data_IF_586793577515
#
_entry.id   IF_586793577515
#
_cell.length_a   1.000
_cell.length_b   1.000
_cell.length_c   1.000
_cell.angle_alpha   90.00
_cell.angle_beta   90.00
_cell.angle_gamma   90.00
#
_symmetry.space_group_name_H-M   'P 1'
#
loop_
_entity.id
_entity.type
_entity.pdbx_description
1 polymer ?
#
# COMPACT_ATOMS: atom_id res chain seq x y z
N UNK A 1 -74.95 -53.70 -4.73
CA UNK A 1 -74.24 -54.04 -5.98
C UNK A 1 -74.09 -53.30 -7.39
N UNK A 2 -72.96 -52.91 -7.78
CA UNK A 2 -72.33 -52.53 -8.89
C UNK A 2 -71.50 -50.99 -8.05
N UNK A 3 -70.01 -51.16 -8.37
CA UNK A 3 -69.10 -50.88 -9.04
C UNK A 3 -68.95 -49.14 -8.97
N UNK A 4 -67.86 -48.42 -8.55
CA UNK A 4 -66.06 -48.79 -9.11
C UNK A 4 -66.01 -47.67 -8.24
N UNK A 5 -64.50 -47.82 -7.69
CA UNK A 5 -62.91 -47.50 -7.81
C UNK A 5 -62.97 -46.14 -7.68
N UNK A 6 -62.22 -45.07 -6.64
CA UNK A 6 -60.63 -45.46 -6.31
C UNK A 6 -60.59 -44.41 -5.18
N UNK A 7 -59.21 -44.94 -5.26
CA UNK A 7 -58.79 -44.43 -3.82
C UNK A 7 -58.18 -42.96 -3.93
N UNK A 8 -59.01 -42.08 -2.81
CA UNK A 8 -58.13 -40.77 -2.07
C UNK A 8 -56.35 -40.87 -2.06
N UNK A 9 -55.58 -40.14 -3.19
CA UNK A 9 -54.48 -39.70 -2.36
C UNK A 9 -54.45 -37.83 -1.52
N UNK A 10 -53.91 -38.03 0.12
CA UNK A 10 -53.96 -37.17 1.09
C UNK A 10 -52.95 -36.49 0.22
N UNK A 11 -53.31 -35.34 -0.15
CA UNK A 11 -52.55 -34.35 -0.70
C UNK A 11 -52.87 -32.97 -0.13
N UNK A 12 -53.11 -32.32 0.36
CA UNK A 12 -53.15 -30.84 1.23
C UNK A 12 -52.57 -30.61 2.43
N UNK A 13 -50.97 -30.89 2.78
CA UNK A 13 -50.90 -29.57 4.19
C UNK A 13 -49.82 -29.25 3.90
N UNK A 14 -49.50 -28.16 3.10
CA UNK A 14 -48.10 -27.17 2.77
C UNK A 14 -48.64 -25.85 2.38
N UNK A 15 -49.34 -25.41 2.91
CA UNK A 15 -49.48 -24.06 2.54
C UNK A 15 -50.69 -23.17 3.79
N UNK A 16 -49.41 -22.43 4.52
CA UNK A 16 -49.89 -21.76 5.58
C UNK A 16 -48.31 -20.64 5.90
N UNK A 17 -47.88 -20.22 5.51
CA UNK A 17 -47.51 -19.46 6.01
C UNK A 17 -46.60 -18.13 4.77
N UNK A 18 -47.57 -16.97 4.46
CA UNK A 18 -47.55 -16.01 2.98
C UNK A 18 -49.11 -15.09 3.50
N UNK A 19 -49.03 -14.73 4.63
CA UNK A 19 -49.92 -13.37 4.41
C UNK A 19 -49.15 -12.60 6.01
N UNK A 20 -48.56 -11.31 5.54
CA UNK A 20 -48.55 -11.06 6.20
C UNK A 20 -46.95 -9.96 6.55
N UNK A 21 -47.13 -9.10 5.33
CA UNK A 21 -45.96 -8.06 5.25
C UNK A 21 -46.66 -6.82 6.49
N UNK A 22 -45.82 -6.72 7.84
CA UNK A 22 -46.08 -5.74 8.70
C UNK A 22 -44.98 -4.67 7.65
N UNK A 23 -46.14 -3.79 7.19
CA UNK A 23 -45.05 -2.45 6.85
C UNK A 23 -44.47 -1.79 8.14
N UNK A 24 -43.42 -1.76 8.20
CA UNK A 24 -42.37 -1.00 9.14
C UNK A 24 -42.45 0.34 8.97
N UNK A 25 -42.57 1.01 10.22
CA UNK A 25 -43.28 2.52 10.09
C UNK A 25 -42.06 2.93 9.63
N UNK A 26 -42.42 3.96 8.41
CA UNK A 26 -41.83 4.91 7.96
C UNK A 26 -41.30 6.11 8.51
N UNK A 27 -40.43 6.19 9.32
CA UNK A 27 -39.86 8.06 10.19
C UNK A 27 -39.80 8.34 9.13
N UNK A 28 -41.27 9.39 9.62
CA UNK A 28 -41.33 11.00 9.28
C UNK A 28 -40.78 11.52 9.42
N UNK A 29 -40.01 12.33 7.99
CA UNK A 29 -38.46 12.74 8.17
C UNK A 29 -38.02 13.33 6.73
N UNK A 30 -37.49 14.16 6.23
CA UNK A 30 -36.54 14.30 5.30
C UNK A 30 -35.06 13.32 5.43
N UNK A 31 -34.97 12.61 4.45
CA UNK A 31 -34.17 11.62 5.34
C UNK A 31 -32.59 11.85 4.52
N UNK A 32 -31.92 12.69 5.29
CA UNK A 32 -31.09 13.12 5.25
C UNK A 32 -29.75 11.96 5.03
N UNK A 33 -28.98 11.83 3.52
CA UNK A 33 -28.43 10.49 3.68
C UNK A 33 -27.07 11.04 4.49
N UNK A 34 -26.79 10.04 5.50
CA UNK A 34 -25.62 10.39 6.39
C UNK A 34 -24.34 10.35 5.52
N UNK A 35 -24.19 10.09 4.47
CA UNK A 35 -23.15 10.23 3.39
C UNK A 35 -22.72 11.67 2.92
N UNK A 36 -24.39 12.57 3.03
CA UNK A 36 -24.09 14.01 2.53
C UNK A 36 -23.56 14.49 3.82
N UNK A 37 -22.87 14.02 5.02
CA UNK A 37 -22.28 14.79 5.93
C UNK A 37 -21.13 14.20 5.72
N UNK A 38 -20.32 13.59 4.48
CA UNK A 38 -18.95 13.70 4.61
C UNK A 38 -18.64 14.98 3.66
N UNK A 39 -18.19 16.07 4.04
CA UNK A 39 -17.67 16.82 3.92
C UNK A 39 -16.52 16.77 2.56
N UNK A 40 -16.71 16.94 1.20
CA UNK A 40 -15.70 17.19 0.44
C UNK A 40 -14.62 17.25 1.16
N UNK A 41 -13.47 17.37 0.30
CA UNK A 41 -11.73 18.32 1.29
C UNK A 41 -11.78 19.11 -0.13
N UNK A 42 -11.50 20.44 0.87
CA UNK A 42 -11.76 21.31 0.19
C UNK A 42 -10.16 22.31 0.17
N UNK A 43 -9.53 22.81 -0.74
CA UNK A 43 -8.39 23.61 -0.49
C UNK A 43 -8.79 24.59 0.71
N UNK A 44 -7.48 24.86 1.94
CA UNK A 44 -7.62 25.59 2.46
C UNK A 44 -7.53 27.53 1.91
N UNK A 45 -7.94 28.54 3.14
CA UNK A 45 -8.10 29.74 2.51
C UNK A 45 -6.74 30.16 1.54
N UNK A 46 -7.28 31.40 0.63
CA UNK A 46 -6.06 31.43 -0.31
C UNK A 46 -4.95 32.27 0.75
N UNK A 47 -5.01 32.82 1.66
CA UNK A 47 -3.80 33.45 2.25
C UNK A 47 -3.15 32.43 2.64
N UNK A 48 -3.29 31.15 3.52
CA UNK A 48 -2.19 30.16 4.20
C UNK A 48 -1.74 29.50 2.98
N UNK A 49 -2.76 28.93 1.67
CA UNK A 49 -2.30 28.65 0.61
C UNK A 49 -1.03 29.59 0.11
N UNK A 50 -0.97 31.01 -0.29
CA UNK A 50 0.48 31.56 -0.41
C UNK A 50 1.41 31.64 0.68
N UNK A 51 0.99 31.19 2.10
CA UNK A 51 1.93 31.32 2.58
C UNK A 51 3.13 30.25 2.54
N UNK A 52 2.04 29.01 2.13
CA UNK A 52 2.69 27.47 1.76
C UNK A 52 2.73 27.15 0.32
N UNK A 53 3.93 28.17 -0.66
CA UNK A 53 3.90 27.87 -1.99
C UNK A 53 4.69 26.57 -2.37
N UNK A 54 4.69 25.56 -3.48
CA UNK A 54 5.06 24.69 -3.72
C UNK A 54 6.41 24.67 -4.21
N UNK A 55 7.47 24.33 -3.74
CA UNK A 55 8.99 24.49 -4.10
C UNK A 55 9.41 23.32 -4.79
N UNK A 56 9.20 22.74 -6.13
CA UNK A 56 9.63 21.93 -6.84
C UNK A 56 11.26 21.76 -6.28
N UNK A 57 11.91 20.75 -5.62
CA UNK A 57 13.40 20.66 -6.19
C UNK A 57 13.75 19.96 -7.23
N UNK A 58 14.69 20.34 -7.34
CA UNK A 58 15.74 19.56 -8.86
C UNK A 58 15.46 17.96 -8.53
N UNK A 59 15.00 17.44 -10.17
CA UNK A 59 14.93 16.15 -10.26
C UNK A 59 16.29 15.32 -10.38
N UNK A 60 16.44 14.48 -9.30
CA UNK A 60 17.59 13.51 -9.52
C UNK A 60 17.33 12.16 -9.91
N UNK A 61 18.47 11.64 -10.38
CA UNK A 61 18.33 10.40 -11.24
C UNK A 61 18.41 9.09 -10.00
N UNK A 62 17.29 8.72 -9.89
CA UNK A 62 17.25 7.35 -9.15
C UNK A 62 17.94 6.16 -9.45
N UNK A 63 18.85 5.41 -10.10
CA UNK A 63 19.51 4.68 -10.24
C UNK A 63 18.67 3.32 -9.84
N UNK A 64 18.23 3.18 -8.53
CA UNK A 64 18.08 1.85 -7.75
C UNK A 64 16.63 1.67 -6.97
N UNK A 65 15.68 0.85 -7.07
CA UNK A 65 14.52 0.87 -5.99
C UNK A 65 14.76 0.06 -5.37
N UNK A 66 15.91 -0.28 -3.79
CA UNK A 66 16.06 -2.11 -3.78
C UNK A 66 15.37 -1.54 -2.57
N UNK A 67 14.52 -1.18 -1.84
CA UNK A 67 13.14 -1.60 -1.17
C UNK A 67 12.05 -0.85 -1.25
N UNK A 68 10.55 -1.60 -0.51
CA UNK A 68 9.56 -0.39 -0.57
C UNK A 68 9.37 0.42 -0.13
N UNK A 69 9.18 1.54 -0.99
CA UNK A 69 8.88 3.06 -1.24
C UNK A 69 10.06 3.31 -1.66
N UNK A 70 11.04 2.61 -1.86
CA UNK A 70 12.81 2.63 -2.60
C UNK A 70 13.63 2.96 -1.96
N UNK A 71 13.67 3.60 -0.75
CA UNK A 71 14.56 3.89 0.37
C UNK A 71 13.78 3.41 2.00
N UNK A 72 14.57 2.86 3.16
CA UNK A 72 14.34 2.86 4.79
C UNK A 72 13.62 3.93 4.75
N UNK A 73 13.73 5.35 4.36
CA UNK A 73 12.38 6.68 4.68
C UNK A 73 11.45 6.75 3.89
N UNK A 74 11.62 6.00 2.34
CA UNK A 74 10.04 6.00 1.95
C UNK A 74 10.16 7.57 1.28
N UNK A 75 11.01 8.24 1.41
CA UNK A 75 11.14 9.84 0.54
C UNK A 75 11.65 10.07 -0.71
N UNK A 76 11.59 9.68 -1.72
CA UNK A 76 11.74 9.75 -2.85
C UNK A 76 11.73 11.13 -4.10
N UNK A 77 11.29 12.10 -3.03
CA UNK A 77 11.44 13.86 -3.95
C UNK A 77 11.23 13.24 -5.41
N UNK A 78 11.23 13.95 -6.16
CA UNK A 78 11.37 15.02 -7.58
C UNK A 78 12.49 13.72 -8.51
N UNK A 79 11.80 12.15 -8.51
CA UNK A 79 12.58 11.55 -9.42
C UNK A 79 12.58 12.17 -11.17
N UNK A 80 13.84 11.81 -11.82
CA UNK A 80 13.71 12.60 -12.97
C UNK A 80 13.80 11.16 -14.13
N UNK A 81 12.83 11.49 -14.90
CA UNK A 81 12.12 10.46 -15.90
C UNK A 81 11.91 11.42 -17.27
N UNK A 82 11.92 10.37 -18.44
CA UNK A 82 11.59 10.59 -19.62
C UNK A 82 10.85 11.74 -19.67
N UNK A 83 10.89 13.00 -20.50
CA UNK A 83 9.58 13.68 -20.59
C UNK A 83 8.90 13.26 -22.58
N UNK A 84 7.89 12.73 -22.17
CA UNK A 84 6.91 12.32 -23.40
C UNK A 84 6.18 11.55 -22.86
N UNK A 85 5.27 11.03 -24.08
CA UNK A 85 4.33 9.82 -23.98
C UNK A 85 4.90 8.71 -23.00
N UNK A 86 4.53 7.70 -22.44
CA UNK A 86 4.81 5.87 -22.22
C UNK A 86 4.51 5.11 -23.29
N UNK A 87 6.12 4.96 -24.07
CA UNK A 87 6.40 3.98 -24.38
C UNK A 87 6.79 2.66 -23.81
N UNK A 88 5.53 1.56 -24.06
CA UNK A 88 6.27 0.26 -23.61
C UNK A 88 7.55 -0.49 -24.57
N UNK A 89 8.82 -0.50 -23.59
CA UNK A 89 9.78 -1.23 -23.72
C UNK A 89 9.72 -2.67 -23.69
N UNK A 90 9.12 -3.10 -22.99
CA UNK A 90 8.86 -4.67 -22.97
C UNK A 90 7.90 -5.11 -22.00
N UNK A 91 7.71 -6.29 -21.80
CA UNK A 91 6.72 -6.90 -20.71
C UNK A 91 7.38 -7.92 -20.27
N UNK A 92 6.85 -8.57 -18.86
CA UNK A 92 7.48 -9.78 -18.74
C UNK A 92 6.28 -11.02 -17.57
N UNK A 93 6.15 -11.76 -17.96
CA UNK A 93 5.31 -12.55 -16.85
C UNK A 93 5.70 -13.38 -15.96
N UNK A 94 5.06 -12.76 -14.82
CA UNK A 94 5.95 -13.19 -13.15
C UNK A 94 5.47 -14.08 -12.63
N UNK A 95 4.61 -15.58 -13.20
CA UNK A 95 3.54 -16.21 -12.80
C UNK A 95 2.11 -15.40 -12.07
N UNK A 96 1.41 -16.30 -11.19
CA UNK A 96 0.14 -16.20 -10.75
C UNK A 96 -0.08 -14.79 -10.07
N UNK A 97 -0.82 -14.26 -10.61
CA UNK A 97 -1.51 -12.69 -10.55
C UNK A 97 -1.87 -12.84 -9.04
N UNK A 98 -2.85 -11.93 -8.92
CA UNK A 98 -4.09 -11.74 -7.82
C UNK A 98 -5.25 -12.23 -7.74
N UNK A 99 -5.76 -13.00 -7.23
CA UNK A 99 -7.10 -13.50 -6.77
C UNK A 99 -7.91 -12.89 -5.95
N UNK A 100 -9.19 -13.24 -5.84
CA UNK A 100 -9.93 -12.44 -4.82
C UNK A 100 -9.94 -13.46 -3.31
N UNK A 101 -8.73 -14.32 -3.47
CA UNK A 101 -8.41 -14.84 -1.83
C UNK A 101 -6.74 -14.58 -2.21
N UNK A 102 -5.77 -14.31 -2.74
CA UNK A 102 -4.54 -13.81 -2.86
C UNK A 102 -4.30 -12.71 -3.09
N UNK A 103 -4.05 -11.44 -3.03
CA UNK A 103 -3.59 -9.80 -3.41
C UNK A 103 -2.27 -10.78 -3.94
N UNK A 104 -1.49 -9.87 -5.15
CA UNK A 104 -0.08 -9.59 -5.51
C UNK A 104 -0.29 -8.53 -4.39
N UNK A 105 1.27 -8.65 -3.28
CA UNK A 105 1.17 -7.61 -2.11
C UNK A 105 2.19 -6.92 -2.36
N UNK A 106 3.61 -7.97 -2.85
CA UNK A 106 4.54 -7.67 -3.32
C UNK A 106 5.25 -6.28 -4.55
N UNK A 107 5.75 -4.97 -3.89
CA UNK A 107 6.62 -4.10 -4.69
C UNK A 107 7.57 -4.68 -5.21
N UNK A 108 8.24 -4.83 -6.44
CA UNK A 108 9.28 -4.58 -7.58
C UNK A 108 10.18 -4.13 -6.68
N UNK A 109 11.37 -4.76 -7.02
CA UNK A 109 12.76 -4.11 -6.30
C UNK A 109 13.75 -4.03 -7.66
N UNK A 110 14.25 -3.10 -8.16
CA UNK A 110 15.30 -2.17 -9.02
C UNK A 110 16.42 -2.26 -8.70
N UNK A 111 17.72 -2.83 -8.87
CA UNK A 111 19.01 -2.76 -8.61
C UNK A 111 19.38 -3.51 -9.68
N UNK A 112 20.82 -3.06 -9.59
CA UNK A 112 22.32 -3.77 -10.68
C UNK A 112 21.91 -3.95 -11.90
N UNK A 113 20.30 -3.52 -12.75
CA UNK A 113 20.15 -3.94 -14.36
C UNK A 113 19.13 -5.62 -13.88
N UNK A 114 18.47 -5.24 -12.62
CA UNK A 114 17.53 -6.73 -12.24
C UNK A 114 16.54 -6.00 -11.58
N UNK A 115 15.43 -6.47 -12.13
CA UNK A 115 14.13 -6.54 -11.22
C UNK A 115 13.89 -7.83 -10.58
N UNK A 116 13.35 -7.41 -9.51
CA UNK A 116 13.03 -9.26 -8.46
C UNK A 116 11.66 -8.74 -8.27
N UNK A 117 10.83 -9.84 -8.10
CA UNK A 117 9.62 -10.14 -8.27
C UNK A 117 8.63 -10.99 -7.69
N UNK A 118 7.71 -10.90 -6.91
CA UNK A 118 7.06 -12.04 -6.19
C UNK A 118 5.46 -12.38 -6.25
N UNK A 119 5.40 -13.98 -6.94
CA UNK A 119 4.04 -13.92 -7.33
C UNK A 119 3.03 -14.47 -6.11
N UNK A 120 1.76 -14.78 -6.42
CA UNK A 120 1.17 -14.86 -5.09
C UNK A 120 1.34 -16.86 -5.21
N UNK A 121 1.84 -17.58 -5.87
CA UNK A 121 2.37 -18.78 -5.38
C UNK A 121 3.89 -18.79 -4.92
N UNK A 122 4.14 -17.94 -4.84
CA UNK A 122 5.38 -17.55 -3.64
C UNK A 122 6.72 -17.99 -4.84
N UNK A 123 6.92 -17.77 -5.92
CA UNK A 123 8.35 -17.74 -6.53
C UNK A 123 8.40 -16.35 -6.72
N UNK A 124 9.90 -16.16 -5.89
CA UNK A 124 10.64 -15.30 -6.57
C UNK A 124 11.39 -15.20 -7.68
N UNK A 125 11.22 -14.40 -8.69
CA UNK A 125 11.65 -14.21 -9.69
C UNK A 125 12.68 -13.02 -9.76
N UNK A 126 13.29 -13.21 -11.08
CA UNK A 126 14.31 -11.70 -11.44
C UNK A 126 14.36 -11.89 -13.00
N UNK A 127 14.50 -10.66 -13.07
CA UNK A 127 13.94 -10.28 -14.70
C UNK A 127 15.08 -9.21 -15.51
N UNK A 128 15.75 -9.57 -16.34
CA UNK A 128 16.50 -8.14 -16.77
C UNK A 128 15.88 -6.69 -17.49
N UNK A 129 16.89 -5.66 -16.74
CA UNK A 129 15.94 -4.40 -16.91
C UNK A 129 15.92 -4.11 -18.18
N UNK A 130 16.94 -4.76 -19.08
CA UNK A 130 17.48 -4.40 -20.30
C UNK A 130 15.76 -4.66 -21.64
N UNK A 131 15.47 -6.12 -21.18
CA UNK A 131 15.07 -6.41 -22.11
C UNK A 131 13.30 -7.24 -21.33
N UNK A 132 13.40 -7.68 -20.36
CA UNK A 132 12.32 -8.08 -18.97
C UNK A 132 12.83 -9.80 -19.64
N UNK A 133 13.51 -9.92 -19.63
CA UNK A 133 14.33 -11.68 -19.91
C UNK A 133 14.32 -12.44 -18.20
N UNK A 134 13.65 -13.16 -18.25
CA UNK A 134 13.73 -14.04 -17.16
C UNK A 134 14.91 -14.94 -16.70
N UNK A 135 15.82 -14.29 -15.57
CA UNK A 135 17.38 -14.47 -15.40
C UNK A 135 17.54 -15.87 -14.22
N UNK A 136 15.95 -16.22 -13.60
CA UNK A 136 15.93 -17.12 -12.68
C UNK A 136 14.52 -17.01 -12.00
N UNK A 137 14.13 -18.34 -11.30
CA UNK A 137 12.67 -18.40 -10.67
C UNK A 137 13.14 -19.47 -9.40
N UNK A 138 12.78 -19.46 -8.35
CA UNK A 138 12.77 -19.72 -7.18
C UNK A 138 11.51 -19.82 -6.04
N UNK A 139 10.95 -21.41 -6.15
CA UNK A 139 9.65 -21.42 -5.33
C UNK A 139 10.34 -21.06 -3.64
N UNK A 140 9.79 -20.21 -2.95
CA UNK A 140 10.11 -19.84 -1.77
C UNK A 140 9.59 -20.56 -0.32
N UNK A 141 8.47 -21.17 -0.91
CA UNK A 141 7.75 -22.08 -0.21
C UNK A 141 8.48 -23.39 0.51
N UNK A 142 8.67 -23.70 1.45
CA UNK A 142 9.44 -24.93 2.19
C UNK A 142 8.24 -26.15 1.50
N UNK A 143 8.63 -27.21 1.63
CA UNK A 143 8.53 -28.21 0.51
C UNK A 143 7.26 -29.27 1.68
N UNK A 144 6.89 -28.82 2.69
CA UNK A 144 5.53 -29.45 3.67
C UNK A 144 4.96 -28.19 3.80
N UNK A 145 4.91 -27.13 2.66
CA UNK A 145 3.85 -26.30 2.84
C UNK A 145 2.36 -26.14 1.50
N UNK A 146 1.64 -26.59 1.76
CA UNK A 146 0.53 -26.87 1.00
C UNK A 146 -0.14 -25.63 0.66
N UNK A 147 -0.65 -25.03 1.62
CA UNK A 147 -1.50 -24.19 2.03
C UNK A 147 -1.10 -22.90 0.90
N UNK A 148 -2.02 -22.12 0.00
CA UNK A 148 -1.35 -21.12 0.21
C UNK A 148 -1.88 -19.76 0.74
N UNK A 149 -0.58 -18.64 1.00
CA UNK A 149 -0.80 -17.52 1.65
C UNK A 149 -0.95 -16.38 1.05
N UNK A 150 -1.16 -15.56 1.68
CA UNK A 150 -0.85 -14.36 0.87
C UNK A 150 0.73 -13.96 1.51
N UNK A 151 1.87 -13.56 -0.01
CA UNK A 151 2.90 -13.23 0.46
C UNK A 151 3.23 -11.81 1.01
N UNK A 152 4.86 -12.01 1.50
CA UNK A 152 5.45 -10.59 1.96
C UNK A 152 5.81 -9.75 1.12
N UNK A 153 7.18 -9.31 1.21
CA UNK A 153 7.92 -8.16 0.59
C UNK A 153 9.23 -8.71 0.08
N UNK A 154 9.69 -7.72 -0.83
CA UNK A 154 11.07 -8.15 -1.28
C UNK A 154 12.23 -6.75 -0.76
N UNK A 155 13.33 -7.06 -0.34
CA UNK A 155 14.00 -5.73 -0.10
C UNK A 155 15.88 -6.43 -0.28
N UNK A 156 16.37 -5.32 -0.97
CA UNK A 156 17.67 -5.32 -1.28
C UNK A 156 18.67 -4.50 -0.36
N UNK A 157 19.38 -5.17 -0.21
CA UNK A 157 20.98 -4.16 0.79
C UNK A 157 22.21 -5.31 0.71
N UNK A 158 23.33 -4.24 0.59
CA UNK A 158 25.15 -5.34 0.27
C UNK A 158 24.46 -6.86 -0.39
N UNK A 159 24.27 -6.90 -1.72
CA UNK A 159 24.27 -7.67 -2.76
C UNK A 159 23.14 -9.14 -1.81
N UNK A 160 22.63 -9.10 -1.11
CA UNK A 160 21.46 -9.72 -0.72
C UNK A 160 19.94 -9.46 -1.10
N UNK A 161 19.25 -10.36 -1.37
CA UNK A 161 17.65 -10.36 -1.33
C UNK A 161 17.18 -10.28 0.38
N UNK A 162 16.25 -10.04 0.60
CA UNK A 162 15.96 -9.92 2.13
C UNK A 162 14.29 -10.08 1.52
N UNK A 163 13.68 -11.64 1.83
CA UNK A 163 12.26 -11.76 1.31
C UNK A 163 11.05 -12.62 2.72
N UNK A 164 10.37 -11.48 3.04
CA UNK A 164 9.51 -12.28 4.01
C UNK A 164 8.36 -13.32 3.10
N UNK A 165 8.08 -14.26 3.77
CA UNK A 165 6.52 -14.76 3.02
C UNK A 165 5.70 -15.35 3.89
N UNK A 166 4.69 -15.49 3.54
CA UNK A 166 3.41 -15.69 4.21
C UNK A 166 3.35 -17.00 5.13
N UNK A 167 4.80 -17.69 5.30
CA UNK A 167 4.94 -18.34 5.97
C UNK A 167 5.77 -19.33 6.98
N UNK A 168 5.59 -17.24 7.79
CA UNK A 168 6.36 -17.38 9.19
C UNK A 168 8.02 -17.31 8.83
N UNK A 169 8.46 -17.05 7.34
CA UNK A 169 9.99 -17.27 7.39
C UNK A 169 10.42 -15.73 6.52
N UNK A 170 11.54 -15.58 7.49
CA UNK A 170 13.08 -14.47 6.70
C UNK A 170 14.10 -15.55 5.76
N UNK A 171 13.64 -14.79 4.46
CA UNK A 171 14.90 -15.67 3.72
C UNK A 171 16.02 -14.80 3.28
N UNK A 172 17.30 -14.53 3.29
CA UNK A 172 18.04 -13.86 2.26
C UNK A 172 18.83 -14.98 1.63
N UNK A 173 18.49 -14.56 -0.09
CA UNK A 173 18.31 -15.06 -1.06
C UNK A 173 19.79 -14.52 -2.00
N UNK A 174 20.61 -14.98 -2.68
CA UNK A 174 21.33 -15.00 -3.49
C UNK A 174 20.27 -13.52 -4.90
N UNK A 175 20.84 -12.92 -5.21
CA UNK A 175 20.22 -11.76 -6.02
C UNK A 175 20.56 -12.35 -7.71
N UNK A 176 22.12 -13.17 -7.81
CA UNK A 176 22.17 -13.84 -9.20
C UNK A 176 21.39 -15.01 -9.68
N UNK A 177 20.99 -16.22 -8.38
CA UNK A 177 21.18 -17.14 -8.87
C UNK A 177 19.96 -17.60 -8.38
N UNK A 178 19.03 -16.94 -7.32
CA UNK A 178 18.02 -17.42 -6.45
C UNK A 178 17.92 -18.50 -5.28
N UNK A 179 19.59 -18.62 -5.00
CA UNK A 179 19.84 -19.37 -4.28
C UNK A 179 19.68 -18.94 -2.84
N UNK A 180 19.16 -19.60 -1.69
CA UNK A 180 18.83 -18.98 0.01
C UNK A 180 20.41 -19.36 0.40
N UNK A 181 20.60 -17.95 0.83
CA UNK A 181 22.17 -17.89 2.08
C UNK A 181 21.94 -18.41 3.39
N UNK A 182 20.35 -18.27 3.48
CA UNK A 182 19.88 -18.85 4.69
C UNK A 182 18.45 -18.54 5.10
N UNK A 183 17.78 -19.06 5.99
CA UNK A 183 16.42 -19.04 5.93
C UNK A 183 16.50 -19.01 7.87
N UNK A 184 15.34 -17.81 8.59
CA UNK A 184 15.11 -17.69 9.53
C UNK A 184 13.34 -17.53 9.95
N UNK A 185 12.87 -18.66 11.08
CA UNK A 185 11.78 -18.57 11.33
C UNK A 185 11.40 -17.24 11.73
N UNK A 186 10.06 -16.53 11.98
CA UNK A 186 9.44 -15.02 12.60
C UNK A 186 8.62 -16.07 13.35
N UNK A 187 8.40 -15.19 14.38
CA UNK A 187 6.98 -15.72 15.59
C UNK A 187 5.63 -15.48 14.92
N UNK A 188 5.46 -14.68 13.58
CA UNK A 188 3.86 -14.77 12.97
C UNK A 188 4.47 -14.51 11.67
N UNK A 189 3.26 -14.30 10.45
CA UNK A 189 3.33 -14.18 9.08
C UNK A 189 4.00 -12.50 8.75
N UNK A 190 4.69 -12.40 7.98
CA UNK A 190 4.58 -11.13 7.54
C UNK A 190 3.99 -10.73 6.14
N UNK A 191 3.32 -9.95 6.06
CA UNK A 191 2.85 -9.31 4.79
C UNK A 191 3.35 -7.93 4.10
N UNK A 192 4.55 -7.43 5.18
CA UNK A 192 5.26 -6.41 4.73
C UNK A 192 7.02 -6.33 4.04
N UNK A 193 7.39 -6.10 3.01
CA UNK A 193 8.55 -6.18 2.64
C UNK A 193 9.55 -5.81 3.91
N UNK A 194 11.02 -6.66 4.22
CA UNK A 194 11.70 -5.96 5.42
C UNK A 194 12.33 -4.25 5.34
N UNK A 195 12.48 -3.72 6.24
CA UNK A 195 13.30 -2.54 5.76
C UNK A 195 14.21 -2.44 6.08
N UNK A 196 15.53 -2.42 5.46
CA UNK A 196 17.37 -2.41 5.72
C UNK A 196 17.90 -0.70 6.18
N UNK A 197 18.10 -0.57 6.97
CA UNK A 197 18.77 0.25 7.59
C UNK A 197 19.93 -0.24 8.35
N UNK A 198 21.58 0.68 7.96
CA UNK A 198 22.20 0.34 9.00
C UNK A 198 22.95 -1.21 9.28
N UNK A 199 22.82 -1.74 8.25
CA UNK A 199 22.73 -3.75 8.43
C UNK A 199 22.52 -3.55 8.92
N UNK A 200 20.81 -3.64 9.86
CA UNK A 200 19.66 -4.62 10.50
C UNK A 200 18.28 -4.35 9.64
N UNK A 201 17.79 -5.39 9.58
CA UNK A 201 16.62 -5.90 9.42
C UNK A 201 15.99 -5.61 10.17
N UNK A 202 14.20 -5.41 9.74
CA UNK A 202 13.23 -4.43 10.33
C UNK A 202 12.31 -5.33 9.74
N UNK A 203 11.39 -5.96 10.73
CA UNK A 203 10.43 -7.17 9.96
C UNK A 203 9.19 -6.59 10.77
N UNK A 204 8.15 -6.28 10.32
CA UNK A 204 6.54 -6.75 11.07
C UNK A 204 6.25 -7.39 10.69
N UNK A 205 5.41 -8.43 11.56
CA UNK A 205 4.40 -9.56 11.50
C UNK A 205 3.05 -8.98 12.27
N UNK A 206 2.24 -10.00 11.20
CA UNK A 206 0.32 -9.93 11.28
C UNK A 206 0.39 -9.55 12.83
N UNK A 207 0.74 -10.36 13.71
CA UNK A 207 0.16 -10.03 15.34
C UNK A 207 1.40 -8.86 15.88
N UNK A 208 1.38 -7.79 15.04
CA UNK A 208 1.78 -6.77 16.06
C UNK A 208 3.13 -6.67 16.47
N UNK A 209 4.06 -7.18 15.86
CA UNK A 209 5.43 -7.25 16.41
C UNK A 209 6.18 -6.75 15.56
N UNK A 210 7.70 -5.83 15.59
CA UNK A 210 8.37 -5.83 15.13
C UNK A 210 9.86 -6.18 15.59
N UNK A 211 10.64 -6.86 14.37
CA UNK A 211 11.74 -8.11 14.71
C UNK A 211 13.16 -6.97 14.53
N UNK A 212 13.92 -6.51 14.94
CA UNK A 212 15.20 -6.22 14.42
C UNK A 212 16.10 -7.41 14.72
N UNK A 213 16.71 -7.94 13.25
CA UNK A 213 17.12 -9.02 12.66
C UNK A 213 18.62 -8.69 12.22
N UNK A 214 19.47 -9.37 12.67
CA UNK A 214 20.81 -9.81 11.71
C UNK A 214 20.82 -10.36 10.63
N UNK A 215 21.55 -9.48 9.67
CA UNK A 215 21.41 -9.53 8.04
C UNK A 215 22.14 -10.72 8.15
N UNK A 216 22.84 -11.17 8.56
CA UNK A 216 24.39 -12.59 8.35
C UNK A 216 23.81 -13.56 8.49
N UNK A 217 22.83 -13.81 9.44
CA UNK A 217 22.25 -15.19 10.01
C UNK A 217 20.74 -14.98 10.51
N UNK A 218 20.27 -14.10 10.13
CA UNK A 218 18.76 -14.09 10.50
C UNK A 218 18.37 -14.02 11.96
N UNK A 219 19.37 -13.61 12.73
CA UNK A 219 19.22 -14.26 14.17
C UNK A 219 18.32 -12.13 15.02
N UNK A 220 17.76 -12.76 15.70
CA UNK A 220 16.88 -11.60 16.60
C UNK A 220 18.00 -10.54 17.55
N UNK A 221 18.14 -9.62 17.25
CA UNK A 221 18.83 -8.60 17.98
C UNK A 221 17.64 -7.81 18.83
N UNK A 222 16.72 -7.71 18.79
CA UNK A 222 15.66 -7.16 19.59
C UNK A 222 14.28 -7.07 18.60
N UNK A 223 13.31 -7.48 19.71
CA UNK A 223 11.98 -7.07 19.32
C UNK A 223 10.91 -6.08 20.52
N UNK A 224 9.85 -5.74 19.39
CA UNK A 224 8.83 -4.93 19.99
C UNK A 224 7.57 -5.39 19.63
N UNK A 225 6.74 -5.29 21.35
CA UNK A 225 5.28 -5.76 20.68
C UNK A 225 4.48 -4.75 20.54
N UNK A 226 3.69 -4.65 20.11
CA UNK A 226 2.60 -3.43 19.63
C UNK A 226 1.44 -4.17 20.49
N UNK A 227 0.12 -3.11 20.11
CA UNK A 227 -0.81 -3.24 20.21
C UNK A 227 -1.37 -4.47 19.43
N UNK A 228 -1.99 -5.97 20.23
CA UNK A 228 -2.02 -6.74 19.62
C UNK A 228 -4.00 -6.46 18.88
N UNK A 229 -4.27 -7.43 18.07
CA UNK A 229 -5.85 -7.08 17.34
C UNK A 229 -6.05 -8.63 16.50
N UNK A 230 -7.39 -8.52 16.65
CA UNK A 230 -7.86 -9.98 16.00
C UNK A 230 -8.40 -9.75 14.73
N UNK A 231 -8.55 -8.09 14.16
CA UNK A 231 -8.75 -8.43 12.69
C UNK A 231 -8.41 -7.02 11.77
N UNK A 232 -7.92 -6.93 10.83
CA UNK A 232 -6.90 -5.85 10.17
C UNK A 232 -7.16 -6.34 9.12
N UNK A 233 -6.88 -5.34 8.02
CA UNK A 233 -7.01 -5.01 6.61
C UNK A 233 -5.60 -5.97 6.02
N UNK A 234 -6.02 -6.35 5.06
CA UNK A 234 -4.86 -7.28 3.73
C UNK A 234 -4.32 -6.39 3.59
N UNK A 235 -2.81 -6.37 4.05
CA UNK A 235 -1.27 -6.27 4.02
C UNK A 235 -1.08 -5.61 4.81
N UNK A 236 0.57 -5.65 4.94
CA UNK A 236 1.67 -4.70 6.01
C UNK A 236 1.66 -4.08 5.46
N UNK A 237 2.19 -2.53 6.36
CA UNK A 237 3.31 -1.56 5.43
C UNK A 237 4.49 -1.77 6.24
N UNK A 238 5.55 -1.53 5.38
CA UNK A 238 6.49 -1.86 6.24
C UNK A 238 7.01 -0.66 6.63
N UNK A 239 8.26 -0.57 7.55
CA UNK A 239 8.47 0.40 9.07
C UNK A 239 9.27 1.02 8.09
N UNK A 240 9.40 2.22 8.28
CA UNK A 240 10.45 3.61 7.84
C UNK A 240 11.74 3.37 8.95
N UNK A 241 12.69 3.61 7.93
CA UNK A 241 13.75 4.06 9.04
C UNK A 241 14.93 5.06 8.62
N UNK A 242 15.46 5.82 9.29
CA UNK A 242 16.97 6.30 9.27
C UNK A 242 18.04 5.53 10.45
N UNK A 243 18.94 6.38 10.75
CA UNK A 243 20.28 6.19 11.09
C UNK A 243 19.73 6.03 12.85
N UNK A 244 18.39 6.95 13.18
CA UNK A 244 18.57 7.08 14.70
C UNK A 244 17.14 6.23 15.02
N UNK A 245 16.08 5.97 14.30
CA UNK A 245 15.07 5.51 14.57
C UNK A 245 14.12 4.26 13.21
N UNK A 246 13.67 3.59 14.00
CA UNK A 246 12.88 2.98 13.07
C UNK A 246 11.29 3.23 13.46
N UNK A 247 10.37 3.57 12.25
CA UNK A 247 8.87 3.40 12.65
C UNK A 247 7.82 2.73 11.67
N UNK A 248 7.35 1.51 13.20
CA UNK A 248 6.62 0.80 12.67
C UNK A 248 5.05 1.11 12.63
N UNK A 249 4.17 0.83 11.60
CA UNK A 249 3.12 0.82 11.61
C UNK A 249 2.28 -0.06 11.89
N UNK A 250 0.94 -0.33 12.67
CA UNK A 250 0.23 -1.59 12.51
C UNK A 250 -1.05 -0.96 12.56
N UNK A 251 -1.99 -2.17 12.25
CA UNK A 251 -3.33 -2.52 12.10
C UNK A 251 -4.41 -1.81 12.89
N UNK A 252 -3.71 -1.72 14.74
CA UNK A 252 -4.27 -0.89 15.30
C UNK A 252 -4.28 0.62 15.44
N UNK A 253 -3.81 1.28 14.26
CA UNK A 253 -3.17 2.56 14.12
C UNK A 253 -2.45 2.93 14.80
N UNK A 254 -1.25 2.11 15.84
CA UNK A 254 -0.53 2.37 16.35
C UNK A 254 0.87 2.77 15.61
N UNK A 255 1.58 3.96 16.24
CA UNK A 255 2.66 4.54 15.15
C UNK A 255 3.55 5.10 15.85
N UNK A 256 5.28 4.25 16.34
CA UNK A 256 5.72 3.94 17.18
C UNK A 256 7.16 4.19 16.83
N UNK A 257 7.81 5.43 16.90
CA UNK A 257 9.37 5.41 16.73
C UNK A 257 10.11 4.28 17.93
N UNK A 258 10.92 3.51 17.58
CA UNK A 258 11.83 3.00 18.21
C UNK A 258 13.58 3.13 17.58
N UNK A 259 13.89 2.93 19.20
CA UNK A 259 15.59 3.38 18.86
C UNK A 259 16.36 2.30 17.82
N UNK A 260 16.76 2.45 16.86
CA UNK A 260 17.79 1.16 16.14
C UNK A 260 18.64 0.51 16.75
N UNK A 261 18.94 0.82 18.06
CA UNK A 261 20.29 -0.05 18.56
C UNK A 261 19.25 -0.68 19.63
N UNK A 262 18.71 -0.83 20.16
CA UNK A 262 17.94 -1.91 21.71
C UNK A 262 16.27 -1.45 21.32
N UNK A 263 15.68 -1.27 20.16
CA UNK A 263 14.09 -1.50 20.32
C UNK A 263 13.63 -1.00 21.29
N UNK A 264 13.78 0.28 22.22
CA UNK A 264 13.24 1.18 22.93
C UNK A 264 12.66 2.45 22.75
N UNK A 265 11.35 2.26 22.93
CA UNK A 265 10.28 3.37 22.41
C UNK A 265 10.77 5.26 22.55
N UNK A 266 11.09 5.64 21.68
CA UNK A 266 11.43 7.26 21.77
C UNK A 266 10.19 7.79 21.48
N UNK A 267 9.20 7.58 20.99
CA UNK A 267 7.82 8.20 21.11
C UNK A 267 6.72 7.30 20.55
N UNK A 268 5.12 6.59 20.95
CA UNK A 268 4.67 6.34 20.48
C UNK A 268 3.19 7.35 20.37
N UNK A 269 2.67 7.17 19.20
CA UNK A 269 1.17 8.06 18.79
C UNK A 269 0.09 6.94 18.35
N UNK A 270 -0.88 7.13 17.87
CA UNK A 270 -2.45 6.41 17.71
C UNK A 270 -3.48 7.43 16.66
N UNK A 271 -3.42 6.93 15.46
CA UNK A 271 -4.21 7.22 14.65
C UNK A 271 -5.29 6.73 15.21
N UNK A 272 -5.77 5.67 15.56
CA UNK A 272 -7.64 5.38 15.74
C UNK A 272 -8.37 6.18 15.84
N UNK A 273 -9.58 6.40 15.02
CA UNK A 273 -10.89 7.10 15.52
C UNK A 273 -11.46 6.94 16.37
N UNK A 274 -11.14 7.06 17.54
CA UNK A 274 -12.38 6.81 18.81
C UNK A 274 -13.73 7.39 18.34
N UNK A 275 -14.14 8.21 17.75
CA UNK A 275 -15.46 8.64 17.03
C UNK A 275 -16.33 7.74 17.14
N UNK A 276 -15.60 6.62 15.91
CA UNK A 276 -16.70 5.95 14.91
C UNK A 276 -17.22 4.43 16.02
N UNK A 277 -17.75 5.00 17.05
CA UNK A 277 -18.50 3.96 18.01
C UNK A 277 -19.93 4.00 17.73
N UNK A 278 -20.36 3.29 16.38
CA UNK A 278 -21.06 2.69 15.00
C UNK A 278 -21.03 1.31 14.56
N UNK A 279 -20.66 0.29 15.44
CA UNK A 279 -21.03 -0.89 14.34
C UNK A 279 -20.08 -1.39 13.45
N UNK A 280 -19.90 -0.79 12.28
CA UNK A 280 -18.59 -1.18 12.08
C UNK A 280 -17.62 -1.30 12.47
N UNK A 281 -16.28 -2.00 12.44
CA UNK A 281 -15.03 -2.31 12.87
C UNK A 281 -14.71 -0.94 12.45
N UNK A 282 -14.19 -0.12 12.94
CA UNK A 282 -12.63 1.21 12.63
C UNK A 282 -12.06 0.72 12.07
N UNK A 283 -11.44 0.13 10.89
CA UNK A 283 -10.58 -0.47 10.13
C UNK A 283 -9.44 0.52 10.08
N UNK A 284 -8.88 0.67 11.72
CA UNK A 284 -7.64 1.82 12.23
C UNK A 284 -6.10 1.55 11.20
N UNK A 285 -6.31 0.46 10.20
CA UNK A 285 -5.07 -0.30 9.78
C UNK A 285 -4.18 0.82 9.20
N UNK A 286 -2.99 0.92 9.00
CA UNK A 286 -2.25 2.09 8.41
C UNK A 286 -1.51 0.90 7.27
N UNK A 287 -2.02 0.68 6.19
CA UNK A 287 -1.41 0.30 5.20
C UNK A 287 -0.81 1.30 4.13
N UNK A 288 -0.77 2.53 4.35
CA UNK A 288 0.30 3.23 3.38
C UNK A 288 1.61 3.44 4.46
N UNK A 289 2.91 3.28 3.67
CA UNK A 289 4.13 3.60 4.38
C UNK A 289 4.45 4.65 5.05
N UNK A 290 4.62 4.58 6.76
CA UNK A 290 4.90 6.15 7.27
C UNK A 290 6.34 6.62 6.12
N UNK A 291 6.44 7.74 6.55
CA UNK A 291 7.25 8.45 5.58
C UNK A 291 8.22 9.20 6.56
N UNK A 292 9.67 9.23 6.11
CA UNK A 292 10.77 10.42 7.51
C UNK A 292 11.29 10.85 6.40
N UNK A 293 11.16 12.52 6.44
CA UNK A 293 11.34 13.56 5.44
C UNK A 293 11.96 14.68 6.37
N UNK A 294 12.83 15.03 6.95
CA UNK A 294 13.91 16.45 6.99
C UNK A 294 13.40 16.49 8.77
N UNK A 295 13.63 15.64 9.67
CA UNK A 295 12.82 16.08 11.08
C UNK A 295 10.87 15.57 11.38
N UNK A 296 10.42 15.11 10.13
CA UNK A 296 9.26 14.78 10.08
C UNK A 296 8.99 13.37 9.75
N UNK A 297 8.02 12.58 10.45
CA UNK A 297 7.46 11.74 10.31
C UNK A 297 5.87 12.17 9.92
N UNK A 298 5.60 11.36 8.56
CA UNK A 298 4.17 11.62 8.06
C UNK A 298 3.47 10.19 8.34
N UNK A 299 2.59 10.13 8.81
CA UNK A 299 1.55 8.68 8.57
C UNK A 299 0.29 8.63 8.37
N UNK A 300 -0.69 8.06 7.70
CA UNK A 300 -1.78 8.03 7.09
C UNK A 300 -2.42 6.75 7.41
N UNK A 301 -3.43 6.54 8.23
CA UNK A 301 -4.33 5.58 8.28
C UNK A 301 -5.55 5.74 7.21
N UNK A 302 -5.88 4.29 6.89
CA UNK A 302 -7.28 4.11 6.05
C UNK A 302 -8.61 4.64 7.17
N UNK A 303 -8.66 4.59 8.22
CA UNK A 303 -9.82 5.01 9.39
C UNK A 303 -10.04 6.67 9.29
N UNK A 304 -9.22 7.39 8.80
CA UNK A 304 -9.79 8.69 8.08
C UNK A 304 -8.69 9.76 9.19
N UNK A 305 -7.55 9.27 9.26
CA UNK A 305 -6.40 10.67 9.62
C UNK A 305 -4.83 10.35 8.82
N UNK A 306 -4.57 11.45 8.37
CA UNK A 306 -2.79 11.69 7.83
C UNK A 306 -2.53 12.74 9.60
N UNK A 307 -1.38 12.33 9.87
CA UNK A 307 -1.28 12.99 10.79
C UNK A 307 0.48 13.45 10.05
N UNK A 308 1.47 14.84 10.64
CA UNK A 308 2.67 14.84 10.77
C UNK A 308 3.79 14.61 12.49
N UNK A 309 4.30 13.99 12.59
CA UNK A 309 4.99 14.05 13.97
C UNK A 309 6.41 14.65 13.57
N UNK A 310 6.82 15.55 14.71
CA UNK A 310 8.04 15.90 14.87
C UNK A 310 8.72 14.88 15.39
N UNK A 311 9.44 13.93 14.88
CA UNK A 311 10.91 12.78 14.41
C UNK A 311 11.68 12.89 16.04
N UNK A 312 11.92 13.85 16.66
CA UNK A 312 12.44 13.66 17.67
C UNK A 312 11.93 13.93 18.75
N UNK A 313 10.44 14.27 19.09
CA UNK A 313 10.06 14.63 20.26
C UNK A 313 8.44 13.95 20.35
N UNK A 314 7.97 13.12 19.25
CA UNK A 314 6.65 12.71 19.12
C UNK A 314 5.66 13.90 18.90
N UNK A 315 5.97 14.94 19.17
CA UNK A 315 4.76 16.01 18.89
C UNK A 315 4.11 16.09 17.60
N UNK A 316 2.85 15.56 17.58
CA UNK A 316 2.12 16.20 16.54
C UNK A 316 2.55 17.58 15.90
N UNK A 317 2.93 17.87 14.78
CA UNK A 317 3.22 19.21 14.09
C UNK A 317 1.60 19.15 13.66
N UNK A 318 1.13 18.79 12.76
CA UNK A 318 -0.50 18.71 12.33
C UNK A 318 -1.14 17.25 12.13
N UNK A 319 -2.55 17.63 12.00
CA UNK A 319 -3.38 16.40 11.58
C UNK A 319 -4.30 17.06 10.82
N UNK A 320 -4.35 16.09 9.88
CA UNK A 320 -5.90 16.02 8.99
C UNK A 320 -6.64 14.70 9.35
N UNK A 321 -8.34 15.45 9.34
CA UNK A 321 -9.29 13.86 9.43
C UNK A 321 -9.81 13.44 8.15
N UNK A 322 -8.94 12.94 7.55
CA UNK A 322 -8.93 12.23 6.24
C UNK A 322 -7.78 11.33 6.21
N UNK A 323 -8.30 10.18 5.60
CA UNK A 323 -7.61 8.53 5.29
C UNK A 323 -7.36 8.38 3.95
N UNK A 324 -6.40 7.16 3.65
CA UNK A 324 -6.02 6.74 2.79
C UNK A 324 -5.15 5.47 2.88
N UNK A 325 -5.19 4.91 1.48
CA UNK A 325 -3.96 3.27 1.82
C UNK A 325 -2.57 3.34 0.96
N UNK A 326 -2.39 4.70 -0.17
CA UNK A 326 -1.53 4.54 -0.33
C UNK A 326 -0.52 5.63 0.49
N UNK A 327 1.11 5.09 0.31
CA UNK A 327 2.34 6.05 1.00
C UNK A 327 2.37 7.49 0.17
N UNK A 328 2.06 8.54 1.31
CA UNK A 328 2.77 9.76 0.85
C UNK A 328 3.54 9.60 -0.02
N UNK A 329 3.41 10.75 -0.76
CA UNK A 329 4.66 10.83 -2.21
C UNK A 329 5.00 12.90 -1.35
N UNK A 330 6.25 12.64 -0.52
CA UNK A 330 7.14 13.85 -0.13
C UNK A 330 7.72 14.45 -1.33
N UNK A 331 7.36 15.82 -1.99
CA UNK A 331 8.67 16.15 -2.79
C UNK A 331 8.46 18.24 -2.14
N UNK A 332 10.15 18.20 -1.86
CA UNK A 332 10.44 19.57 -1.40
C UNK A 332 9.30 20.01 0.01
N UNK A 333 8.77 20.90 -0.15
CA UNK A 333 7.63 21.72 0.94
C UNK A 333 6.67 20.50 0.60
N UNK A 334 6.07 19.56 0.24
CA UNK A 334 4.77 19.78 -0.09
C UNK A 334 4.61 17.67 0.17
N UNK A 335 3.61 17.15 0.32
CA UNK A 335 3.26 15.45 0.57
C UNK A 335 2.42 15.94 -0.55
N UNK A 336 2.22 14.31 -0.94
CA UNK A 336 0.66 14.54 -1.91
C UNK A 336 0.34 13.08 -1.79
N UNK A 337 -0.88 13.23 -1.90
CA UNK A 337 -1.80 12.07 -0.89
C UNK A 337 -3.00 11.51 -1.82
N UNK A 338 -3.80 10.05 -1.26
CA UNK A 338 -5.03 9.70 -1.91
C UNK A 338 -5.52 9.49 -0.97
N UNK A 339 -6.96 9.95 -1.34
CA UNK A 339 -8.25 9.63 -0.04
C UNK A 339 -8.88 8.41 -0.20
N UNK A 340 -9.30 8.00 0.72
CA UNK A 340 -10.70 6.25 0.38
C UNK A 340 -11.65 6.90 -0.64
N UNK A 341 -11.74 8.57 -1.17
CA UNK A 341 -12.82 9.04 -1.86
C UNK A 341 -12.15 9.22 -3.80
N UNK A 342 -11.13 8.51 -3.22
CA UNK A 342 -10.46 9.12 -4.62
C UNK A 342 -9.96 10.12 -4.97
N UNK A 343 -9.81 11.42 -4.10
CA UNK A 343 -9.26 12.79 -4.11
C UNK A 343 -7.77 12.63 -4.01
N UNK A 344 -7.26 12.96 -5.19
CA UNK A 344 -5.32 13.76 -5.12
C UNK A 344 -5.51 14.75 -4.31
N UNK A 345 -4.70 14.82 -3.16
CA UNK A 345 -4.61 16.41 -2.29
C UNK A 345 -3.13 16.50 -2.27
N UNK A 346 -3.10 17.47 -2.50
CA UNK A 346 -1.34 18.26 -2.18
C UNK A 346 -1.47 19.34 -1.10
N UNK A 347 -0.68 18.74 0.23
CA UNK A 347 -0.44 19.42 1.53
C UNK A 347 0.84 20.08 1.51
N UNK A 348 0.91 20.97 2.13
CA UNK A 348 2.18 21.86 2.61
C UNK A 348 2.69 20.43 3.90
N UNK A 349 4.22 20.06 3.62
CA UNK A 349 4.68 19.52 4.39
C UNK A 349 5.03 19.09 5.76
N UNK A 350 4.95 21.10 6.37
CA UNK A 350 5.30 21.85 7.62
C UNK A 350 3.96 22.07 8.38
N UNK A 351 3.30 22.18 7.75
CA UNK A 351 1.80 23.29 8.14
C UNK A 351 0.04 22.17 7.88
N UNK A 352 0.53 21.13 7.38
CA UNK A 352 -0.72 20.60 6.56
C UNK A 352 -1.92 21.54 5.74
N UNK A 353 -1.58 22.48 5.01
CA UNK A 353 -2.18 23.45 4.71
C UNK A 353 -2.62 22.84 3.10
N UNK A 354 -3.67 22.00 3.13
CA UNK A 354 -4.31 21.87 1.26
C UNK A 354 -4.31 22.73 0.84
N UNK A 355 -3.35 22.57 -0.48
CA UNK A 355 -3.15 23.83 -1.63
C UNK A 355 -4.24 23.46 -2.84
N UNK A 356 -4.30 22.39 -2.89
CA UNK A 356 -5.55 21.74 -3.79
C UNK A 356 -6.16 20.62 -3.54
N UNK A 357 -7.29 20.60 -4.04
CA UNK A 357 -7.71 18.81 -4.35
C UNK A 357 -8.38 18.51 -5.43
N UNK A 358 -8.06 16.90 -6.43
CA UNK A 358 -8.23 17.03 -7.29
C UNK A 358 -9.22 15.56 -7.01
N UNK A 359 -10.09 15.70 -7.49
CA UNK A 359 -11.12 14.42 -7.66
C UNK A 359 -10.94 13.48 -8.96
N UNK A 360 -10.82 12.17 -8.69
CA UNK A 360 -10.12 11.26 -9.95
C UNK A 360 -11.60 10.75 -9.78
N UNK A 361 -11.83 10.51 -11.03
CA UNK A 361 -13.12 9.01 -10.87
C UNK A 361 -12.93 7.90 -10.29
N UNK A 362 -14.12 7.78 -9.45
CA UNK A 362 -14.23 7.13 -8.74
C UNK A 362 -15.18 5.30 -9.03
N UNK A 363 -15.65 5.60 -10.73
CA UNK A 363 -16.24 4.47 -11.12
C UNK A 363 -15.32 4.31 -12.41
N UNK A 364 -15.46 3.17 -12.65
CA UNK A 364 -14.67 3.07 -14.18
C UNK A 364 -15.76 3.02 -15.01
N UNK A 365 -15.07 3.74 -16.12
CA UNK A 365 -15.92 4.52 -17.36
C UNK A 365 -17.30 3.90 -18.05
N UNK A 366 -17.09 2.43 -17.82
CA UNK A 366 -18.49 1.65 -18.68
C UNK A 366 -19.09 0.99 -17.44
N UNK A 367 -18.64 1.06 -16.36
CA UNK A 367 -19.79 0.18 -14.88
C UNK A 367 -19.44 1.51 -14.23
N UNK A 368 -20.59 1.77 -13.56
CA UNK A 368 -20.95 2.29 -12.87
C UNK A 368 -20.69 1.68 -11.47
N UNK A 369 -21.22 0.61 -11.31
CA UNK A 369 -20.82 -0.51 -10.31
C UNK A 369 -19.25 -0.55 -9.65
N UNK A 370 -18.30 -0.98 -10.51
CA UNK A 370 -17.21 -0.95 -10.59
C UNK A 370 -16.45 -0.25 -9.93
N UNK A 371 -15.92 0.03 -8.55
CA UNK A 371 -15.24 0.83 -8.03
C UNK A 371 -13.90 0.75 -8.43
N UNK A 372 -13.17 1.98 -8.88
CA UNK A 372 -11.25 2.33 -8.75
C UNK A 372 -11.29 2.01 -7.74
N UNK A 373 -10.30 1.38 -8.27
CA UNK A 373 -8.94 2.10 -6.76
C UNK A 373 -7.67 2.60 -7.62
N UNK A 374 -6.92 3.71 -7.44
CA UNK A 374 -5.41 4.45 -7.63
C UNK A 374 -4.56 4.02 -7.21
N UNK A 375 -3.53 3.82 -7.33
CA UNK A 375 -2.29 3.67 -7.02
C UNK A 375 -1.26 4.68 -7.35
N UNK A 376 -0.28 4.95 -6.56
CA UNK A 376 0.54 5.99 -6.28
C UNK A 376 0.16 7.38 -5.72
N UNK A 377 0.06 8.55 -5.68
CA UNK A 377 1.06 9.20 -6.76
C UNK A 377 2.43 9.18 -6.53
N UNK A 378 3.24 8.97 -7.66
CA UNK A 378 4.67 8.91 -7.88
C UNK A 378 5.08 10.23 -8.31
N UNK A 379 5.60 11.24 -8.09
CA UNK A 379 6.62 12.00 -8.68
C UNK A 379 7.57 12.02 -9.55
N UNK A 380 7.71 12.46 -10.63
CA UNK A 380 8.72 12.04 -11.87
C UNK A 380 8.73 12.61 -12.95
N UNK A 381 9.68 13.19 -13.72
CA UNK A 381 9.49 14.01 -14.63
C UNK A 381 9.12 15.32 -14.45
N UNK A 382 9.01 15.73 -13.25
CA UNK A 382 8.17 17.10 -12.89
C UNK A 382 6.99 16.98 -12.33
N UNK A 383 6.16 15.73 -12.90
CA UNK A 383 4.54 15.69 -12.75
C UNK A 383 4.42 14.05 -12.05
N UNK A 384 3.03 14.18 -11.38
CA UNK A 384 2.42 13.22 -10.83
C UNK A 384 1.92 11.82 -11.42
N UNK A 385 2.39 10.48 -11.42
CA UNK A 385 1.89 9.99 -11.89
C UNK A 385 0.80 9.04 -10.71
N UNK A 386 -0.14 8.14 -11.85
CA UNK A 386 -1.04 7.54 -10.83
C UNK A 386 -1.32 6.32 -12.37
N UNK A 387 -1.91 5.44 -11.49
CA UNK A 387 -1.84 3.97 -12.03
C UNK A 387 -3.64 3.42 -11.74
N UNK A 388 -4.68 2.87 -12.16
CA UNK A 388 -5.74 2.45 -11.74
C UNK A 388 -6.07 0.99 -12.22
N UNK A 389 -7.01 0.63 -11.49
CA UNK A 389 -7.59 -0.97 -11.84
C UNK A 389 -8.41 -1.20 -12.99
N UNK A 390 -8.53 0.05 -13.71
CA UNK A 390 -9.15 -0.05 -15.51
C UNK A 390 -8.40 0.57 -16.36
N UNK A 391 -6.71 0.31 -15.43
CA UNK A 391 -5.51 0.73 -16.94
C UNK A 391 -5.40 1.90 -17.42
N UNK A 392 -5.72 3.16 -16.52
CA UNK A 392 -5.30 4.39 -17.06
C UNK A 392 -3.96 4.77 -16.05
N UNK A 393 -3.16 5.41 -17.14
CA UNK A 393 -2.27 6.07 -16.26
C UNK A 393 -2.71 7.70 -17.01
N UNK A 394 -2.66 8.59 -15.46
CA UNK A 394 -2.58 9.89 -15.38
C UNK A 394 -1.25 10.69 -15.07
N UNK A 395 -1.19 11.71 -15.74
CA UNK A 395 -0.03 12.16 -15.13
C UNK A 395 -0.67 13.92 -14.86
N UNK A 396 -0.27 14.19 -13.60
CA UNK A 396 -1.13 15.42 -12.96
C UNK A 396 -0.23 16.47 -12.40
N UNK A 397 -0.20 17.76 -13.01
CA UNK A 397 0.43 18.87 -12.60
C UNK A 397 0.37 18.99 -10.84
N UNK A 398 1.80 18.97 -10.30
CA UNK A 398 1.74 18.94 -8.82
C UNK A 398 1.70 20.39 -8.21
N UNK A 399 2.24 21.61 -8.89
CA UNK A 399 1.37 22.77 -8.15
C UNK A 399 -0.07 23.27 -8.47
N UNK A 400 -0.98 22.41 -8.94
CA UNK A 400 -2.23 22.72 -9.46
C UNK A 400 -3.30 21.91 -9.27
N UNK A 401 -2.81 20.00 -9.46
CA UNK A 401 -3.47 19.08 -9.69
C UNK A 401 -4.50 19.09 -10.72
N UNK A 402 -3.77 19.80 -12.12
CA UNK A 402 -4.56 19.66 -13.52
C UNK A 402 -3.92 18.54 -14.22
N UNK A 403 -4.78 17.95 -14.80
CA UNK A 403 -5.29 16.87 -15.53
C UNK A 403 -3.98 17.09 -16.42
N UNK A 404 -2.64 16.93 -16.60
CA UNK A 404 -1.78 16.77 -17.91
C UNK A 404 -1.79 16.33 -19.13
N UNK A 405 -2.46 14.89 -18.68
CA UNK A 405 -2.48 14.06 -19.71
C UNK A 405 -3.03 12.75 -18.83
N UNK A 406 -3.84 11.45 -20.01
CA UNK A 406 -4.30 10.69 -19.46
C UNK A 406 -3.45 9.16 -20.47
N UNK A 407 -3.37 8.25 -20.18
CA UNK A 407 -3.18 6.98 -21.54
C UNK A 407 -4.09 5.84 -20.61
N UNK A 408 -3.71 4.86 -21.54
CA UNK A 408 -4.47 3.17 -21.19
C UNK A 408 -3.82 3.01 -21.13
N UNK A 409 -3.30 1.22 -20.52
CA UNK A 409 -2.71 0.04 -20.96
C UNK A 409 -3.78 -0.56 -20.52
N UNK A 410 -3.45 -2.00 -20.99
CA UNK A 410 -4.16 -3.08 -21.30
C UNK A 410 -4.49 -4.23 -19.96
N UNK A 411 -4.25 -3.32 -18.71
CA UNK A 411 -3.68 -4.33 -17.49
C UNK A 411 -4.06 -3.35 -16.26
N UNK A 412 -4.59 -4.00 -15.24
CA UNK A 412 -5.30 -3.70 -14.28
C UNK A 412 -4.02 -3.12 -13.08
N UNK A 413 -3.64 -2.24 -12.65
CA UNK A 413 -2.87 -1.82 -11.72
C UNK A 413 -3.20 -1.69 -10.73
N UNK A 414 -2.66 -1.98 -9.36
CA UNK A 414 -3.02 -1.76 -7.97
C UNK A 414 -1.96 -1.92 -7.20
N UNK A 415 -0.19 -2.35 -7.66
CA UNK A 415 0.73 -1.78 -7.06
C UNK A 415 1.02 -0.61 -7.17
N UNK A 416 1.69 0.56 -6.23
CA UNK A 416 1.98 1.43 -6.62
C UNK A 416 3.32 1.65 -7.60
N UNK A 417 3.38 2.63 -8.82
CA UNK A 417 4.28 2.60 -9.27
C UNK A 417 6.05 2.94 -9.13
N UNK A 418 6.83 1.97 -9.98
CA UNK A 418 8.37 2.00 -9.66
C UNK A 418 8.98 2.91 -10.40
N UNK A 419 9.56 3.51 -10.24
CA UNK A 419 10.88 4.53 -10.81
C UNK A 419 12.17 4.26 -10.48
N UNK A 420 12.91 3.36 -11.56
CA UNK A 420 14.27 3.47 -11.57
C UNK A 420 15.50 3.48 -12.79
N UNK A 421 16.07 4.02 -13.01
CA UNK A 421 17.40 4.71 -13.92
C UNK A 421 16.09 5.10 -14.97
N UNK A 422 15.11 5.92 -14.77
CA UNK A 422 14.21 6.69 -15.57
C UNK A 422 13.27 5.95 -16.41
N UNK A 423 13.37 4.53 -15.83
CA UNK A 423 11.74 3.62 -16.29
C UNK A 423 10.91 3.88 -15.68
N UNK A 424 9.84 3.33 -16.13
CA UNK A 424 8.65 2.98 -15.19
C UNK A 424 8.06 1.77 -15.35
N UNK A 425 8.81 1.09 -14.14
CA UNK A 425 7.96 -0.14 -14.12
C UNK A 425 6.62 -0.38 -13.09
N UNK A 426 5.46 -1.13 -13.93
CA UNK A 426 3.95 -1.26 -13.41
C UNK A 426 3.89 -2.92 -13.32
N UNK A 427 3.89 -3.20 -12.45
CA UNK A 427 3.28 -4.99 -11.97
C UNK A 427 1.93 -4.55 -12.08
N UNK A 428 1.33 -5.59 -12.71
CA UNK A 428 -0.30 -5.84 -13.01
C UNK A 428 -1.03 -6.41 -12.28
N UNK A 429 -2.05 -6.60 -11.81
CA UNK A 429 -2.99 -7.50 -10.95
C UNK A 429 -2.74 -9.18 -12.01
N UNK A 430 -2.64 -9.27 -12.76
CA UNK A 430 -2.76 -10.80 -13.60
C UNK A 430 -1.38 -11.07 -13.71
N UNK A 431 -0.41 -10.30 -12.89
CA UNK A 431 1.11 -10.79 -12.81
C UNK A 431 1.76 -10.85 -14.24
N UNK A 432 1.91 -9.31 -15.16
CA UNK A 432 2.50 -8.79 -16.23
C UNK A 432 3.13 -7.58 -15.50
N UNK A 433 4.40 -8.07 -15.53
CA UNK A 433 5.85 -6.71 -15.34
C UNK A 433 5.52 -5.83 -16.94
N UNK A 434 5.62 -4.88 -16.52
CA UNK A 434 5.61 -3.69 -17.56
C UNK A 434 6.63 -2.69 -17.50
N UNK A 435 7.22 -2.55 -18.47
CA UNK A 435 8.58 -1.18 -18.46
C UNK A 435 8.10 -0.29 -19.52
N UNK A 436 8.33 1.16 -19.11
CA UNK A 436 8.01 2.50 -20.13
C UNK A 436 9.24 3.19 -19.86
N UNK A 437 9.21 3.90 -21.13
CA UNK A 437 10.18 4.63 -21.55
C UNK A 437 10.05 5.65 -22.48
#
# INVERSE_FOLDING_TARGET
MKRLYLLLPLLVSLTACGIGEKDKPTLKGERISVLELQKSLEPDNPGAVAENQFIIPKAWHNEFWPQAGGYPNHSMQNLAFHNGAFKQAWSADIGEGSTSRLPLVAQPVVVDGRIFTMDTDSTLSAFSTKNGKTLWRTNIRAEDEDDPVIGGGIAFSNAVLYVTNGYDELLAVNPENGEFFWRATLPAPSRAAPTIMDNRLYVTTLDSRVLAMDPRDGSVLWEYIGIGETAGLVGAASAAANYDIVVPVFSSGEVTALRVENGSVAWSDNLSNLRAAGGLASLSDIKALPVIDKGIVIAMSFSGRIIAIDERTGNRIWQREFGGAQTPWIVGNHVFVLSEENELVALARDTGVIHWVTQLDKYAQDDDDEKLSWSGPIMAGGRLILASTDGRLLEVQPETGDLIAQSHIDHDIIIAPVIADKTLYLLAENGTLLAFR
#
